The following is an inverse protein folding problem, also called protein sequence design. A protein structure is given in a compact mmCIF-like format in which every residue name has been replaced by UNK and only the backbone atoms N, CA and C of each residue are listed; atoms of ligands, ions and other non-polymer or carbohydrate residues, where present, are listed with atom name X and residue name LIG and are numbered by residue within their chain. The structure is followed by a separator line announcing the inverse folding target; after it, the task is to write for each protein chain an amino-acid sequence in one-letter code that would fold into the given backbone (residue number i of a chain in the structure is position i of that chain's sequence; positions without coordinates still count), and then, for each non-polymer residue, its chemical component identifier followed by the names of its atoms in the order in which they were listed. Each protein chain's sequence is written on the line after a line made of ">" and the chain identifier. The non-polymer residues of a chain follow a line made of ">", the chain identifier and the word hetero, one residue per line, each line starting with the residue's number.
data_IF_359383741821
#
_entry.id   IF_359383741821
#
_cell.length_a   1.000
_cell.length_b   1.000
_cell.length_c   1.000
_cell.angle_alpha   90.00
_cell.angle_beta   90.00
_cell.angle_gamma   90.00
#
_symmetry.space_group_name_H-M   'P 1'
#
loop_
_entity.id
_entity.type
_entity.pdbx_description
1 polymer ?
#
# COMPACT_ATOMS: atom_id res chain seq x y z
N UNK A 1 -11.58 -10.56 -10.66
CA UNK A 1 -10.70 -11.23 -10.95
C UNK A 1 -9.11 -11.81 -10.29
N UNK A 2 -8.44 -12.21 -11.01
CA UNK A 2 -7.56 -13.21 -10.38
C UNK A 2 -6.00 -12.04 -10.51
N UNK A 3 -5.93 -12.47 -9.04
CA UNK A 3 -4.21 -11.64 -8.91
C UNK A 3 -3.35 -12.85 -9.28
N UNK A 4 -3.33 -14.25 -9.33
CA UNK A 4 -2.14 -15.12 -9.20
C UNK A 4 -1.32 -14.67 -10.54
N UNK A 5 -1.47 -14.03 -11.62
CA UNK A 5 -0.45 -13.93 -12.21
C UNK A 5 0.86 -12.60 -11.79
N UNK A 6 0.07 -11.57 -10.91
CA UNK A 6 1.40 -11.07 -10.49
C UNK A 6 2.11 -11.67 -9.34
N UNK A 7 1.01 -12.12 -8.64
CA UNK A 7 1.73 -13.16 -7.28
C UNK A 7 2.83 -14.24 -8.02
N UNK A 8 2.51 -14.77 -9.21
CA UNK A 8 3.62 -15.70 -10.13
C UNK A 8 4.90 -14.66 -10.36
N UNK A 9 5.10 -13.43 -10.12
CA UNK A 9 6.05 -12.50 -10.81
C UNK A 9 6.64 -12.11 -9.20
N UNK A 10 6.21 -11.95 -8.40
CA UNK A 10 6.23 -11.33 -7.34
C UNK A 10 6.60 -12.64 -5.76
N UNK A 11 6.30 -13.39 -6.07
CA UNK A 11 6.16 -14.71 -5.68
C UNK A 11 7.64 -15.98 -5.29
N UNK A 12 8.67 -15.19 -6.07
CA UNK A 12 9.38 -16.44 -6.72
C UNK A 12 10.46 -16.46 -5.18
N UNK A 13 10.49 -16.22 -4.09
CA UNK A 13 11.56 -15.53 -3.14
C UNK A 13 12.64 -14.77 -3.34
N UNK A 14 12.99 -13.76 -2.23
CA UNK A 14 13.82 -13.10 -2.59
C UNK A 14 14.51 -12.49 -3.56
N UNK A 15 15.39 -13.68 -4.18
CA UNK A 15 16.41 -13.78 -5.62
C UNK A 15 15.78 -13.78 -6.69
N UNK A 16 14.45 -14.10 -6.60
CA UNK A 16 14.05 -14.85 -7.92
C UNK A 16 12.76 -13.85 -8.19
N UNK A 17 12.09 -12.96 -7.51
CA UNK A 17 11.22 -12.69 -7.75
C UNK A 17 11.11 -11.12 -8.55
N UNK A 18 10.36 -10.98 -9.13
CA UNK A 18 10.36 -9.53 -10.40
C UNK A 18 9.60 -8.56 -9.89
N UNK A 19 9.77 -7.24 -10.16
CA UNK A 19 9.05 -5.83 -10.06
C UNK A 19 7.87 -6.30 -10.92
N UNK A 20 6.44 -5.32 -10.46
CA UNK A 20 5.74 -5.56 -11.14
C UNK A 20 5.74 -3.76 -11.68
N UNK A 21 5.01 -3.32 -13.20
CA UNK A 21 5.41 -2.22 -13.20
C UNK A 21 4.24 -0.83 -12.71
N UNK A 22 4.44 -0.54 -12.66
CA UNK A 22 3.52 1.14 -11.76
C UNK A 22 1.79 0.61 -12.16
N UNK A 23 1.59 0.84 -13.33
CA UNK A 23 0.46 0.36 -13.86
C UNK A 23 -0.17 -1.25 -13.07
N UNK A 24 0.65 -2.47 -13.37
CA UNK A 24 0.45 -3.34 -12.57
C UNK A 24 0.33 -3.36 -11.31
N UNK A 25 0.91 -2.70 -10.43
CA UNK A 25 0.75 -2.17 -9.27
C UNK A 25 -0.37 -1.62 -9.05
N UNK A 26 -0.37 -0.56 -9.44
CA UNK A 26 -1.90 -0.10 -9.14
C UNK A 26 -2.95 -0.57 -9.27
N UNK A 27 -3.36 -1.67 -10.75
CA UNK A 27 -4.23 -2.46 -10.74
C UNK A 27 -4.47 -3.63 -9.40
N UNK A 28 -3.29 -4.56 -9.62
CA UNK A 28 -3.18 -5.23 -8.21
C UNK A 28 -3.53 -4.38 -7.14
N UNK A 29 -3.17 -3.69 -6.64
CA UNK A 29 -3.61 -3.02 -5.24
C UNK A 29 -5.23 -2.34 -5.27
N UNK A 30 -5.06 -1.69 -6.08
CA UNK A 30 -7.07 -1.69 -6.74
C UNK A 30 -7.78 -3.14 -6.37
N UNK A 31 -7.88 -3.59 -7.30
CA UNK A 31 -8.53 -4.85 -7.04
C UNK A 31 -8.32 -5.56 -5.55
N UNK A 32 -7.51 -5.56 -5.08
CA UNK A 32 -7.39 -5.82 -3.35
C UNK A 32 -8.19 -4.82 -2.51
N UNK A 33 -8.02 -3.22 -2.69
CA UNK A 33 -8.93 -2.36 -2.21
C UNK A 33 -10.33 -2.57 -2.47
N UNK A 34 -10.90 -2.77 -3.39
CA UNK A 34 -12.54 -3.10 -4.09
C UNK A 34 -12.78 -4.53 -3.20
N UNK A 35 -12.10 -5.35 -2.77
CA UNK A 35 -12.62 -6.60 -2.14
C UNK A 35 -12.88 -7.10 -3.03
N UNK A 36 -12.37 -7.87 -4.76
CA UNK A 36 -12.91 -8.73 -5.66
C UNK A 36 -11.74 -9.76 -5.64
N UNK A 37 -10.64 -9.55 -4.62
CA UNK A 37 -9.78 -10.82 -4.51
C UNK A 37 -10.35 -12.19 -3.50
N UNK A 38 -9.67 -13.20 -3.88
CA UNK A 38 -9.87 -13.87 -2.61
C UNK A 38 -9.27 -13.85 -1.48
N UNK A 39 -9.38 -14.53 -0.36
CA UNK A 39 -8.62 -14.37 1.01
C UNK A 39 -6.80 -14.77 0.87
N UNK A 40 -7.29 -16.09 -0.03
CA UNK A 40 -5.64 -16.70 -0.55
C UNK A 40 -4.77 -16.35 -0.79
N UNK A 41 -5.20 -15.21 -2.21
CA UNK A 41 -4.60 -14.17 -2.80
C UNK A 41 -4.28 -13.12 -2.17
N UNK A 42 -5.12 -12.98 -1.36
CA UNK A 42 -4.45 -11.73 -0.12
C UNK A 42 -3.54 -12.21 0.40
N UNK A 43 -3.78 -13.13 1.45
CA UNK A 43 -2.42 -13.42 2.01
C UNK A 43 -1.58 -13.80 0.95
N UNK A 44 -0.95 -14.41 -0.05
CA UNK A 44 0.02 -14.53 -0.90
C UNK A 44 0.50 -13.70 -1.42
N UNK A 45 -0.49 -12.28 -1.49
CA UNK A 45 0.29 -11.01 -2.09
C UNK A 45 1.08 -10.12 -0.73
N UNK A 46 0.35 -10.54 0.43
CA UNK A 46 0.65 -9.97 1.82
C UNK A 46 2.39 -11.16 1.83
N UNK A 47 2.51 -11.59 2.25
CA UNK A 47 3.45 -12.55 2.12
C UNK A 47 4.57 -12.30 1.05
N UNK A 48 4.54 -12.29 -0.12
CA UNK A 48 5.41 -12.10 -1.62
C UNK A 48 6.07 -10.85 -0.81
N UNK A 49 5.31 -9.23 -0.85
CA UNK A 49 5.84 -7.93 -1.00
C UNK A 49 6.55 -8.39 0.62
N UNK A 50 6.33 -9.03 1.64
CA UNK A 50 6.83 -8.91 2.98
C UNK A 50 8.15 -9.79 3.18
N UNK A 51 8.36 -10.61 2.09
CA UNK A 51 9.66 -11.11 1.41
C UNK A 51 10.53 -10.36 0.16
N UNK A 52 10.03 -9.96 -0.59
CA UNK A 52 10.50 -9.11 -1.50
C UNK A 52 11.16 -8.13 -1.06
N UNK A 53 9.97 -6.96 -0.47
CA UNK A 53 10.68 -5.68 -0.67
C UNK A 53 9.76 -5.38 -1.95
N UNK A 54 9.01 -4.14 -1.65
CA UNK A 54 8.54 -2.93 -2.49
C UNK A 54 9.32 -1.77 -3.24
N UNK A 55 9.48 -1.86 -4.72
CA UNK A 55 10.17 -1.43 -5.42
C UNK A 55 9.73 0.26 -5.25
N UNK A 56 10.30 1.52 -6.21
CA UNK A 56 9.56 2.78 -5.95
C UNK A 56 8.48 2.85 -7.30
N UNK A 57 8.01 2.31 -7.80
CA UNK A 57 7.78 1.98 -8.94
C UNK A 57 6.35 1.10 -8.44
N UNK A 58 6.61 0.11 -7.90
CA UNK A 58 5.76 -1.04 -6.93
C UNK A 58 4.78 0.55 -6.44
N UNK A 59 5.75 0.81 -5.70
CA UNK A 59 4.87 1.94 -4.48
C UNK A 59 3.86 3.31 -5.04
N UNK A 60 4.94 3.61 -6.17
CA UNK A 60 4.06 4.69 -6.75
C UNK A 60 2.30 3.97 -7.49
N UNK A 61 2.80 3.29 -8.07
CA UNK A 61 1.57 2.11 -8.51
C UNK A 61 0.47 1.80 -7.41
N UNK A 62 0.90 1.75 -5.94
CA UNK A 62 0.00 1.04 -5.16
C UNK A 62 -0.25 2.57 -4.46
N UNK A 63 -0.02 3.48 -4.61
CA UNK A 63 -0.54 5.17 -4.12
C UNK A 63 -1.17 5.27 -5.27
N UNK A 64 -1.21 5.18 -6.65
CA UNK A 64 -2.56 5.63 -7.30
C UNK A 64 -3.65 5.02 -6.91
N UNK A 65 -3.52 2.98 -6.74
CA UNK A 65 -5.02 2.53 -6.12
C UNK A 65 -5.50 3.41 -4.90
N UNK A 66 -4.79 4.06 -3.94
CA UNK A 66 -4.67 4.39 -2.72
C UNK A 66 -5.31 5.84 -3.04
N UNK A 67 -4.87 6.36 -4.06
CA UNK A 67 -5.07 7.96 -4.31
C UNK A 67 -6.51 8.11 -5.06
N UNK A 68 -7.13 6.76 -5.88
CA UNK A 68 -8.41 6.99 -6.89
C UNK A 68 -9.47 6.38 -5.23
N UNK A 69 -9.50 6.37 -4.25
CA UNK A 69 -10.02 5.34 -3.39
C UNK A 69 -10.25 6.50 -1.99
N UNK A 70 -9.43 6.96 -1.96
CA UNK A 70 -9.45 8.59 -0.82
C UNK A 70 -10.46 8.95 -1.01
N UNK A 71 -11.08 9.11 0.35
CA UNK A 71 -12.02 10.15 0.30
C UNK A 71 -11.32 11.55 0.44
N UNK A 72 -11.70 12.47 -0.56
CA UNK A 72 -11.22 13.66 -0.69
C UNK A 72 -11.69 14.79 -0.11
N UNK A 73 -10.94 15.53 1.04
CA UNK A 73 -11.55 16.58 1.81
C UNK A 73 -11.69 17.90 1.09
N UNK A 74 -12.64 19.00 1.05
CA UNK A 74 -12.16 20.25 0.53
C UNK A 74 -11.22 20.55 1.03
N UNK A 75 -10.83 21.66 0.27
CA UNK A 75 -9.66 22.56 0.40
C UNK A 75 -9.97 23.88 1.29
N UNK A 76 -9.74 24.18 2.33
CA UNK A 76 -9.89 24.96 3.09
C UNK A 76 -9.16 26.26 2.54
N UNK A 77 -9.52 27.87 3.19
CA UNK A 77 -8.72 29.00 2.94
C UNK A 77 -6.96 28.88 3.37
N UNK A 78 -6.53 28.31 4.23
CA UNK A 78 -5.19 27.97 5.14
C UNK A 78 -4.49 27.00 4.75
N UNK A 79 -2.78 26.91 4.75
CA UNK A 79 -2.19 26.05 4.98
C UNK A 79 -2.36 24.83 5.26
N UNK A 80 -2.60 23.62 4.66
CA UNK A 80 -3.28 22.36 5.31
C UNK A 80 -1.82 21.89 5.74
N UNK A 81 -1.85 20.91 6.87
CA UNK A 81 -0.94 19.87 7.38
C UNK A 81 -1.34 18.41 7.23
N UNK A 82 -0.81 17.93 6.68
CA UNK A 82 -1.39 16.20 6.68
C UNK A 82 -0.37 15.28 7.96
N UNK A 83 -0.81 15.17 9.15
CA UNK A 83 0.28 13.97 9.91
C UNK A 83 -0.29 12.67 9.58
N UNK A 84 0.31 11.71 9.08
CA UNK A 84 0.28 10.15 9.32
C UNK A 84 0.64 9.85 10.53
N UNK A 85 -0.36 8.77 11.51
CA UNK A 85 0.11 8.04 12.49
C UNK A 85 -0.47 6.78 12.11
N UNK A 86 0.22 5.84 12.16
CA UNK A 86 -0.08 4.69 11.58
C UNK A 86 0.69 3.90 12.71
N UNK A 87 1.69 4.05 13.97
CA UNK A 87 2.61 3.98 14.83
C UNK A 87 1.75 4.60 15.90
N UNK A 88 2.51 4.23 17.49
CA UNK A 88 2.28 4.37 18.48
C UNK A 88 3.48 4.24 19.50
N UNK A 89 3.08 4.88 21.04
CA UNK A 89 3.77 4.58 22.28
C UNK A 89 4.25 3.18 22.39
N UNK A 90 5.93 2.59 22.79
CA UNK A 90 5.97 1.57 23.14
C UNK A 90 6.96 1.50 23.89
N UNK A 91 7.70 2.39 24.20
CA UNK A 91 8.32 2.88 25.21
C UNK A 91 8.66 4.37 25.91
N UNK A 92 7.47 5.04 24.75
CA UNK A 92 8.17 6.65 25.41
C UNK A 92 6.04 6.78 24.55
N UNK A 93 6.46 8.18 25.36
CA UNK A 93 4.84 9.08 25.38
C UNK A 93 5.08 9.03 23.62
N UNK A 94 3.53 8.76 23.38
CA UNK A 94 3.28 9.53 21.69
C UNK A 94 3.01 11.15 21.88
N UNK A 95 3.85 11.83 21.20
CA UNK A 95 3.49 12.92 20.87
C UNK A 95 2.82 13.96 19.76
N UNK A 96 2.47 12.80 18.78
CA UNK A 96 1.96 13.27 17.64
C UNK A 96 0.88 14.09 17.75
N UNK A 97 -0.37 13.93 18.79
CA UNK A 97 -1.18 14.69 19.09
C UNK A 97 -1.02 15.83 19.66
N UNK A 98 0.59 15.80 20.52
CA UNK A 98 0.91 17.56 20.37
C UNK A 98 1.42 18.29 19.48
N UNK A 99 2.09 17.73 18.63
CA UNK A 99 2.26 18.34 17.52
C UNK A 99 1.21 18.92 16.29
N UNK A 100 -0.15 18.41 16.50
CA UNK A 100 -1.24 18.59 15.86
C UNK A 100 -1.95 19.99 16.54
N UNK A 101 -1.60 20.16 17.50
CA UNK A 101 -1.70 21.31 18.56
C UNK A 101 -1.86 22.93 17.53
#
# INVERSE_FOLDING_TARGET
>A
MSISHYIKEIGRGKDGARPLSREQAADLLGQVLDGVVTDLEIGGFCLAMRIKGETPEEMAGFLDAVHQRLNRLPAGDGPVVVLPSYNGARKLPVLTPLLAL
#
